data_IF_394971221584
#
_entry.id   IF_394971221584
#
_cell.length_a   1.000
_cell.length_b   1.000
_cell.length_c   1.000
_cell.angle_alpha   90.00
_cell.angle_beta   90.00
_cell.angle_gamma   90.00
#
_symmetry.space_group_name_H-M   'P 1'
#
loop_
_entity.id
_entity.type
_entity.pdbx_description
1 polymer ?
#
# COMPACT_ATOMS: atom_id res chain seq x y z
N UNK A 1 11.80 29.93 -53.01
CA UNK A 1 12.81 28.61 -52.30
C UNK A 1 11.41 27.51 -51.23
N UNK A 2 11.03 26.72 -51.90
CA UNK A 2 10.16 25.89 -51.32
C UNK A 2 10.65 24.94 -50.01
N UNK A 3 10.03 25.40 -48.72
CA UNK A 3 10.40 24.31 -47.93
C UNK A 3 9.64 23.71 -47.81
N UNK A 4 9.69 22.32 -48.22
CA UNK A 4 9.18 20.77 -48.05
C UNK A 4 8.50 21.16 -46.73
N UNK A 5 7.48 20.59 -46.19
CA UNK A 5 7.59 20.05 -44.24
C UNK A 5 7.68 18.92 -44.49
N UNK A 6 8.56 18.39 -43.45
CA UNK A 6 9.16 16.92 -43.37
C UNK A 6 7.75 16.14 -42.90
N UNK A 7 7.75 14.79 -43.55
CA UNK A 7 6.51 13.72 -43.39
C UNK A 7 6.70 13.40 -41.95
N UNK A 8 5.69 13.28 -40.82
CA UNK A 8 5.76 12.96 -39.46
C UNK A 8 5.99 11.79 -39.65
N UNK A 9 7.34 11.11 -38.79
CA UNK A 9 8.14 9.70 -38.48
C UNK A 9 6.65 8.43 -37.81
N UNK A 10 6.44 7.89 -38.33
CA UNK A 10 5.52 6.51 -37.86
C UNK A 10 6.22 6.53 -36.33
N UNK A 11 5.09 6.96 -35.72
CA UNK A 11 5.14 6.71 -34.47
C UNK A 11 4.62 5.02 -33.96
N UNK A 12 6.11 4.79 -34.13
CA UNK A 12 6.54 3.21 -33.79
C UNK A 12 6.16 2.90 -32.20
N UNK A 13 4.80 3.04 -31.83
CA UNK A 13 4.82 2.95 -30.34
C UNK A 13 3.98 1.43 -30.59
N UNK A 14 4.65 0.39 -30.72
CA UNK A 14 4.18 -0.99 -30.26
C UNK A 14 5.01 -0.81 -28.87
N UNK A 15 4.72 -0.14 -27.90
CA UNK A 15 4.95 -0.02 -26.33
C UNK A 15 4.72 -1.84 -26.42
N UNK A 16 6.39 -2.20 -26.12
CA UNK A 16 6.77 -3.99 -25.69
C UNK A 16 6.25 -3.95 -24.22
N UNK A 17 5.55 -4.81 -23.18
CA UNK A 17 5.12 -4.80 -21.72
C UNK A 17 5.42 -6.09 -21.77
N UNK A 18 5.84 -5.83 -20.16
CA UNK A 18 6.72 -7.47 -19.68
C UNK A 18 5.18 -7.87 -19.39
N UNK A 19 5.37 -9.58 -19.51
CA UNK A 19 4.32 -10.49 -19.07
C UNK A 19 3.77 -9.98 -18.05
N UNK A 20 4.65 -9.39 -16.57
CA UNK A 20 3.95 -8.80 -15.73
C UNK A 20 3.55 -7.61 -15.50
N UNK A 21 3.71 -6.90 -15.92
CA UNK A 21 2.65 -5.47 -16.44
C UNK A 21 1.94 -5.84 -17.04
N UNK A 22 1.81 -6.86 -17.82
CA UNK A 22 0.46 -7.10 -19.09
C UNK A 22 -0.64 -7.82 -18.45
N UNK A 23 -0.09 -8.31 -17.39
CA UNK A 23 -0.91 -9.80 -16.49
C UNK A 23 -2.12 -7.93 -15.45
N UNK A 24 -1.31 -7.57 -14.84
CA UNK A 24 -1.15 -6.00 -13.70
C UNK A 24 -2.68 -5.02 -14.64
N UNK A 25 -2.53 -5.23 -16.30
CA UNK A 25 -2.90 -4.21 -17.42
C UNK A 25 -4.27 -5.24 -17.59
N UNK A 26 -4.06 -6.01 -18.24
CA UNK A 26 -5.31 -6.77 -18.54
C UNK A 26 -6.05 -7.48 -17.67
N UNK A 27 -6.13 -7.81 -16.40
CA UNK A 27 -6.35 -8.09 -15.10
C UNK A 27 -6.25 -9.50 -15.61
N UNK A 28 -5.52 -10.44 -16.00
CA UNK A 28 -5.37 -11.90 -16.39
C UNK A 28 -4.32 -12.01 -15.40
N UNK A 29 -4.35 -13.51 -15.08
CA UNK A 29 -3.11 -14.45 -14.43
C UNK A 29 -1.69 -14.17 -15.35
N UNK A 30 -0.91 -13.82 -14.63
CA UNK A 30 0.77 -14.39 -15.44
C UNK A 30 0.70 -15.46 -16.48
N UNK A 31 0.35 -16.60 -16.02
CA UNK A 31 0.33 -17.87 -16.98
C UNK A 31 -0.57 -17.68 -17.57
N UNK A 32 -1.73 -17.43 -17.71
CA UNK A 32 -2.58 -17.55 -18.95
C UNK A 32 -1.98 -16.53 -20.08
N UNK A 33 -0.72 -15.60 -19.73
CA UNK A 33 -0.42 -14.24 -20.79
C UNK A 33 0.86 -14.89 -21.50
N UNK A 34 1.71 -15.93 -20.36
CA UNK A 34 2.68 -17.22 -21.12
C UNK A 34 2.25 -17.83 -21.69
N UNK A 35 1.18 -18.31 -21.50
CA UNK A 35 0.63 -19.55 -22.39
C UNK A 35 0.66 -19.22 -23.92
N UNK A 36 -0.21 -18.00 -24.04
CA UNK A 36 -0.63 -16.97 -24.89
C UNK A 36 0.52 -16.95 -26.05
N UNK A 37 1.42 -16.44 -25.35
CA UNK A 37 2.81 -15.83 -25.52
C UNK A 37 3.19 -17.35 -26.07
N UNK A 38 3.71 -18.46 -25.63
CA UNK A 38 3.94 -20.24 -26.04
C UNK A 38 3.14 -20.21 -27.25
N UNK A 39 2.06 -20.14 -27.32
CA UNK A 39 1.20 -20.85 -28.67
C UNK A 39 1.36 -19.51 -29.61
N UNK A 40 1.67 -18.27 -29.79
CA UNK A 40 1.95 -17.65 -30.61
C UNK A 40 3.12 -17.43 -30.83
N UNK A 41 4.20 -18.03 -30.44
CA UNK A 41 5.64 -18.71 -30.65
C UNK A 41 6.09 -19.62 -31.41
N UNK A 42 5.12 -20.42 -30.78
CA UNK A 42 5.00 -21.52 -31.27
C UNK A 42 4.68 -21.46 -32.76
N UNK A 43 3.65 -20.84 -33.04
CA UNK A 43 2.96 -20.45 -34.48
C UNK A 43 3.81 -19.58 -34.93
N UNK A 44 4.96 -19.86 -35.63
CA UNK A 44 5.60 -19.01 -36.87
C UNK A 44 5.49 -18.19 -37.57
N UNK A 45 3.99 -18.83 -37.82
CA UNK A 45 3.55 -18.53 -39.21
C UNK A 45 2.63 -17.10 -39.23
N UNK A 46 2.40 -16.44 -38.06
CA UNK A 46 1.19 -15.62 -37.35
C UNK A 46 2.24 -14.46 -37.57
N UNK A 47 1.53 -13.21 -38.37
CA UNK A 47 1.54 -12.15 -38.48
C UNK A 47 2.31 -11.59 -37.04
N UNK A 48 1.69 -11.70 -35.86
CA UNK A 48 1.59 -11.79 -34.63
C UNK A 48 3.17 -11.84 -34.00
N UNK A 49 3.67 -13.42 -35.22
CA UNK A 49 5.25 -13.15 -34.19
C UNK A 49 5.84 -12.02 -34.30
N UNK A 50 5.52 -10.60 -35.17
CA UNK A 50 6.61 -9.81 -35.11
C UNK A 50 5.85 -9.12 -34.05
N UNK A 51 5.10 -8.87 -33.17
CA UNK A 51 4.54 -8.05 -31.90
C UNK A 51 4.85 -8.90 -30.29
N UNK A 52 6.31 -9.88 -30.78
CA UNK A 52 6.77 -10.49 -29.59
C UNK A 52 8.35 -10.46 -29.77
N UNK A 53 8.96 -10.08 -28.47
CA UNK A 53 10.57 -10.36 -28.34
C UNK A 53 10.59 -10.76 -27.69
N UNK A 54 11.92 -11.69 -26.98
CA UNK A 54 12.77 -11.49 -28.12
C UNK A 54 12.30 -12.47 -29.69
N UNK A 55 12.84 -11.67 -31.01
CA UNK A 55 12.94 -12.44 -32.17
C UNK A 55 13.20 -14.05 -31.75
N UNK A 56 12.74 -15.00 -32.63
CA UNK A 56 12.83 -16.37 -33.09
C UNK A 56 15.03 -16.71 -32.85
N UNK A 57 15.24 -15.77 -33.81
CA UNK A 57 16.87 -15.80 -34.03
C UNK A 57 17.94 -15.91 -32.46
N UNK A 58 16.94 -14.39 -32.08
CA UNK A 58 17.25 -13.66 -30.60
C UNK A 58 16.91 -14.77 -29.44
N UNK A 59 16.04 -15.45 -29.67
CA UNK A 59 15.73 -16.12 -28.61
C UNK A 59 16.67 -17.53 -28.96
N UNK A 60 16.89 -17.77 -29.46
CA UNK A 60 18.00 -19.44 -29.96
C UNK A 60 19.13 -19.36 -29.43
N UNK A 61 19.39 -17.36 -30.02
CA UNK A 61 20.89 -16.97 -28.89
C UNK A 61 20.71 -17.21 -27.75
N UNK A 62 20.36 -16.72 -27.08
CA UNK A 62 19.91 -16.83 -25.34
C UNK A 62 19.57 -18.09 -24.64
N UNK A 63 19.02 -18.99 -25.74
CA UNK A 63 18.73 -20.37 -25.12
C UNK A 63 20.67 -21.14 -25.51
N UNK A 64 20.96 -20.87 -26.71
CA UNK A 64 22.27 -21.00 -26.55
C UNK A 64 23.55 -20.46 -25.39
N UNK A 65 23.06 -19.22 -25.10
CA UNK A 65 23.94 -18.87 -23.85
C UNK A 65 23.47 -18.70 -22.81
N UNK A 66 22.47 -19.91 -22.29
CA UNK A 66 22.10 -20.24 -20.70
C UNK A 66 21.35 -19.08 -19.91
N UNK A 67 21.42 -17.87 -20.59
CA UNK A 67 20.95 -16.92 -19.62
C UNK A 67 19.41 -17.07 -19.47
N UNK A 68 19.13 -16.51 -18.13
CA UNK A 68 17.54 -16.28 -18.35
C UNK A 68 16.68 -14.87 -19.15
N UNK A 69 16.18 -15.11 -19.84
CA UNK A 69 15.23 -14.08 -20.61
C UNK A 69 14.00 -13.84 -20.29
N UNK A 70 12.87 -12.64 -20.50
CA UNK A 70 11.90 -13.01 -20.40
C UNK A 70 11.21 -11.88 -21.90
N UNK A 71 9.63 -12.96 -22.05
CA UNK A 71 9.37 -12.48 -23.19
C UNK A 71 8.36 -11.06 -22.77
N UNK A 72 8.61 -10.41 -24.12
CA UNK A 72 8.09 -9.10 -24.34
C UNK A 72 6.56 -8.83 -25.23
N UNK A 73 5.66 -8.24 -24.91
CA UNK A 73 4.51 -8.41 -25.92
C UNK A 73 4.30 -7.08 -26.24
N UNK A 74 3.88 -6.75 -27.65
CA UNK A 74 3.01 -5.17 -28.06
C UNK A 74 1.36 -5.05 -27.14
N UNK A 75 1.31 -4.00 -26.92
CA UNK A 75 -0.02 -3.61 -26.26
C UNK A 75 -1.17 -4.00 -27.38
N UNK A 76 -0.92 -3.69 -28.81
CA UNK A 76 -1.82 -3.89 -29.50
C UNK A 76 -2.37 -5.91 -29.60
N UNK A 77 -1.94 -6.38 -29.70
CA UNK A 77 -2.03 -8.01 -29.60
C UNK A 77 -2.63 -8.59 -28.32
N UNK A 78 -2.07 -7.46 -27.39
CA UNK A 78 -3.54 -7.52 -26.02
C UNK A 78 -4.55 -7.06 -26.07
N UNK A 79 -4.37 -5.97 -26.95
CA UNK A 79 -5.66 -5.11 -27.00
C UNK A 79 -6.50 -5.67 -28.26
N UNK A 80 -6.54 -6.91 -29.08
CA UNK A 80 -6.96 -8.16 -30.50
C UNK A 80 -7.50 -8.85 -29.49
N UNK A 81 -6.76 -9.53 -28.07
CA UNK A 81 -7.25 -10.59 -27.66
C UNK A 81 -7.99 -10.62 -26.34
N UNK A 82 -7.33 -9.71 -25.50
CA UNK A 82 -7.99 -9.27 -24.45
C UNK A 82 -8.87 -7.80 -24.09
N UNK A 83 -8.98 -7.09 -24.87
CA UNK A 83 -9.79 -5.68 -24.84
C UNK A 83 -11.29 -6.06 -24.66
N UNK A 84 -12.10 -7.08 -25.21
CA UNK A 84 -13.28 -6.98 -25.23
C UNK A 84 -13.65 -7.71 -24.02
N UNK A 85 -13.00 -8.81 -23.22
CA UNK A 85 -12.54 -8.90 -21.87
C UNK A 85 -12.32 -7.84 -20.60
N UNK A 86 -11.55 -6.87 -21.27
CA UNK A 86 -11.35 -5.71 -20.47
C UNK A 86 -12.77 -4.75 -20.55
N UNK A 87 -13.55 -4.52 -21.47
CA UNK A 87 -14.02 -3.71 -21.72
C UNK A 87 -15.80 -4.25 -20.42
N UNK A 88 -15.99 -5.51 -20.58
CA UNK A 88 -16.50 -6.48 -19.88
C UNK A 88 -16.67 -6.38 -18.41
N UNK A 89 -14.97 -6.81 -17.95
CA UNK A 89 -14.24 -6.60 -16.72
C UNK A 89 -14.98 -5.02 -16.05
N UNK A 90 -14.72 -3.84 -17.15
CA UNK A 90 -14.94 -2.82 -16.28
C UNK A 90 -16.97 -2.13 -16.31
N UNK A 91 -17.48 -2.98 -17.34
CA UNK A 91 -18.50 -2.92 -17.33
C UNK A 91 -19.06 -3.74 -15.91
N UNK A 92 -18.85 -4.90 -15.38
CA UNK A 92 -19.43 -5.24 -14.29
C UNK A 92 -18.87 -5.04 -13.00
N UNK A 93 -17.58 -3.92 -13.32
CA UNK A 93 -16.52 -3.11 -11.87
C UNK A 93 -18.17 -2.30 -12.03
N UNK A 94 -18.46 -1.52 -12.33
CA UNK A 94 -19.39 -0.82 -12.61
C UNK A 94 -20.95 -1.09 -12.12
N UNK A 95 -21.53 -2.47 -12.58
CA UNK A 95 -23.05 -2.77 -12.00
C UNK A 95 -22.62 -3.51 -10.93
N UNK A 96 -21.46 -3.96 -10.10
CA UNK A 96 -21.53 -4.31 -9.09
C UNK A 96 -21.28 -3.49 -7.60
N UNK A 97 -21.41 -2.07 -8.01
CA UNK A 97 -21.26 -0.77 -7.53
C UNK A 97 -22.69 -0.91 -6.97
N UNK A 98 -23.36 -1.85 -6.06
CA UNK A 98 -24.49 -1.89 -5.41
C UNK A 98 -24.66 0.20 -4.47
N UNK A 99 -25.51 0.91 -5.25
CA UNK A 99 -25.32 2.01 -4.29
C UNK A 99 -25.89 1.84 -2.90
N UNK A 100 -26.20 0.81 -2.07
CA UNK A 100 -26.90 0.62 -0.95
C UNK A 100 -25.46 0.39 0.13
N UNK A 101 -24.62 -0.16 -0.79
CA UNK A 101 -23.08 -0.82 -0.08
C UNK A 101 -22.47 0.25 0.10
N UNK A 102 -22.22 1.34 -0.88
CA UNK A 102 -21.46 2.70 -0.95
C UNK A 102 -21.94 3.94 0.33
N UNK A 103 -23.16 3.55 0.16
CA UNK A 103 -23.98 4.34 1.35
C UNK A 103 -24.13 3.52 2.98
N UNK A 104 -23.83 2.42 2.89
CA UNK A 104 -23.42 1.69 4.06
C UNK A 104 -22.19 1.91 4.28
N UNK A 105 -21.22 2.16 4.00
CA UNK A 105 -19.84 2.50 3.95
C UNK A 105 -19.66 3.77 4.04
N UNK A 106 -20.29 4.79 3.47
CA UNK A 106 -20.24 5.93 3.97
C UNK A 106 -20.86 6.39 5.43
N UNK A 107 -22.03 5.81 5.04
CA UNK A 107 -22.94 6.05 6.96
C UNK A 107 -21.44 5.30 8.16
N UNK A 108 -21.03 4.19 7.51
CA UNK A 108 -20.25 3.36 8.68
C UNK A 108 -18.89 4.58 9.29
N UNK A 109 -18.31 5.14 7.42
CA UNK A 109 -17.25 6.31 7.61
C UNK A 109 -17.59 7.40 8.57
N UNK A 110 -19.02 8.16 8.53
CA UNK A 110 -19.07 9.14 9.28
C UNK A 110 -19.93 8.72 10.74
N UNK A 111 -20.23 7.14 10.93
CA UNK A 111 -20.07 7.18 12.58
C UNK A 111 -18.62 7.11 12.86
N UNK A 112 -17.61 6.72 12.29
CA UNK A 112 -16.06 5.98 12.58
C UNK A 112 -15.63 7.99 13.20
N UNK A 113 -15.79 8.74 12.13
CA UNK A 113 -15.52 10.17 12.23
C UNK A 113 -15.86 10.65 13.37
N UNK A 114 -16.92 10.40 13.84
CA UNK A 114 -18.31 10.84 15.13
C UNK A 114 -17.29 10.56 16.71
N UNK A 115 -17.06 9.23 16.56
CA UNK A 115 -15.96 8.57 17.16
C UNK A 115 -14.51 9.02 17.89
N UNK A 116 -14.35 9.31 16.79
CA UNK A 116 -12.90 9.56 16.58
C UNK A 116 -12.62 10.85 17.53
N UNK A 117 -13.49 12.12 17.33
CA UNK A 117 -13.75 13.16 17.40
C UNK A 117 -14.05 13.52 19.13
N UNK A 118 -15.25 12.00 19.33
CA UNK A 118 -15.81 11.97 21.12
C UNK A 118 -14.71 11.41 21.89
N UNK A 119 -13.69 11.15 20.89
CA UNK A 119 -12.39 10.13 21.86
C UNK A 119 -11.39 11.20 22.03
N UNK A 120 -11.17 11.71 21.06
CA UNK A 120 -10.20 13.33 21.09
C UNK A 120 -10.74 14.32 21.78
N UNK A 121 -12.12 14.24 22.41
CA UNK A 121 -12.05 15.19 22.96
C UNK A 121 -12.29 14.54 24.86
N UNK A 122 -12.38 13.25 24.56
CA UNK A 122 -12.25 12.60 26.17
C UNK A 122 -10.80 12.49 26.62
N UNK A 123 -9.80 12.21 25.47
CA UNK A 123 -8.45 12.79 25.75
C UNK A 123 -7.99 14.42 25.95
N UNK A 124 -8.89 14.88 25.53
CA UNK A 124 -8.29 16.15 26.08
C UNK A 124 -8.80 17.07 27.42
N UNK A 125 -10.44 16.01 27.66
CA UNK A 125 -11.04 16.54 29.09
C UNK A 125 -9.34 15.65 29.99
N UNK A 126 -9.42 14.49 29.75
CA UNK A 126 -8.26 13.36 30.59
C UNK A 126 -7.10 14.10 30.71
N UNK A 127 -6.43 14.64 29.84
CA UNK A 127 -5.17 15.23 30.08
C UNK A 127 -5.51 16.93 30.85
N UNK A 128 -6.35 17.22 30.56
CA UNK A 128 -6.38 18.70 31.42
C UNK A 128 -6.49 18.24 33.17
N UNK A 129 -7.49 16.94 33.40
CA UNK A 129 -7.94 16.45 34.58
C UNK A 129 -6.00 15.98 35.83
N UNK A 130 -5.13 15.50 34.72
CA UNK A 130 -4.26 15.03 34.71
C UNK A 130 -2.95 16.07 34.76
N UNK A 131 -3.40 17.29 33.91
CA UNK A 131 -2.44 18.13 34.50
C UNK A 131 -3.06 18.94 35.63
N UNK A 132 -4.33 19.49 36.36
CA UNK A 132 -5.07 19.70 37.34
C UNK A 132 -4.48 19.22 38.47
N UNK A 133 -3.93 17.41 38.53
CA UNK A 133 -3.40 16.76 39.67
C UNK A 133 -2.26 16.88 39.90
N UNK A 134 -1.52 17.08 38.52
CA UNK A 134 -0.15 16.86 38.76
C UNK A 134 0.60 18.41 39.31
N UNK A 135 -0.36 19.66 39.02
CA UNK A 135 -0.53 20.67 40.15
C UNK A 135 -0.37 21.31 41.44
N UNK A 136 -1.86 20.23 41.73
CA UNK A 136 -1.84 20.22 43.21
C UNK A 136 -1.04 19.21 43.57
N UNK A 137 -0.41 18.48 43.43
CA UNK A 137 0.30 17.14 43.62
C UNK A 137 1.89 18.08 43.69
N UNK A 138 2.16 19.08 42.88
CA UNK A 138 3.40 19.81 42.84
C UNK A 138 2.99 20.59 44.58
N UNK A 139 2.01 21.76 43.97
CA UNK A 139 1.99 22.07 45.31
C UNK A 139 2.17 21.59 46.79
N UNK A 140 1.10 20.18 46.69
CA UNK A 140 1.37 19.54 48.29
C UNK A 140 2.70 19.45 48.51
N UNK A 141 3.67 18.85 47.63
CA UNK A 141 5.29 18.71 47.21
C UNK A 141 6.31 19.97 48.15
N UNK A 142 5.15 21.04 47.52
CA UNK A 142 6.32 22.07 47.77
C UNK A 142 5.99 22.36 49.52
N UNK A 143 4.65 22.28 49.64
CA UNK A 143 4.17 22.75 51.01
C UNK A 143 4.95 21.66 52.03
N UNK A 144 4.38 20.22 51.50
CA UNK A 144 5.48 19.22 52.49
C UNK A 144 6.70 19.48 53.01
N UNK A 145 8.01 20.41 51.47
CA UNK A 145 9.09 20.84 51.83
C UNK A 145 8.68 21.90 52.72
N UNK A 146 8.74 22.84 52.67
CA UNK A 146 8.57 24.21 53.43
C UNK A 146 7.66 23.41 55.03
N UNK A 147 7.21 22.46 55.07
CA UNK A 147 6.53 21.84 56.70
C UNK A 147 7.70 21.41 57.17
N UNK A 148 8.52 20.63 56.34
CA UNK A 148 9.37 19.72 56.95
C UNK A 148 10.94 20.81 57.11
N UNK A 149 11.48 21.34 56.61
CA UNK A 149 12.62 22.57 56.90
C UNK A 149 11.73 23.58 57.83
N UNK A 150 10.70 23.81 58.25
CA UNK A 150 9.99 24.88 59.12
C UNK A 150 10.10 23.77 60.97
N UNK A 151 9.98 22.43 60.47
CA UNK A 151 9.84 22.05 62.08
C UNK A 151 11.17 20.60 62.01
N UNK A 152 12.26 20.86 61.85
CA UNK A 152 13.53 19.95 61.46
C UNK A 152 13.20 18.44 61.05
N UNK A 153 11.93 18.19 60.65
CA UNK A 153 11.36 16.55 60.09
C UNK A 153 12.72 16.04 59.42
N UNK A 154 13.34 14.90 59.85
CA UNK A 154 14.08 14.31 58.87
C UNK A 154 13.25 13.70 57.61
N UNK A 155 13.55 14.01 56.57
CA UNK A 155 13.24 13.66 55.16
C UNK A 155 12.32 12.22 54.74
N UNK A 156 11.12 12.43 55.00
CA UNK A 156 10.76 10.70 54.78
C UNK A 156 11.41 9.91 53.31
N UNK A 157 12.55 9.42 53.63
CA UNK A 157 13.44 9.16 52.37
C UNK A 157 13.17 7.53 52.42
N UNK A 158 12.73 6.63 53.71
CA UNK A 158 13.08 5.32 54.19
C UNK A 158 11.81 4.72 54.08
N UNK A 159 10.76 5.02 53.57
CA UNK A 159 9.50 4.11 53.48
C UNK A 159 9.48 3.55 51.84
N UNK A 160 9.62 4.58 51.22
CA UNK A 160 9.41 4.37 49.65
C UNK A 160 10.55 3.30 48.76
N UNK A 161 11.15 2.92 49.13
CA UNK A 161 12.47 2.24 48.85
C UNK A 161 12.09 0.26 49.08
N UNK A 162 11.37 0.21 49.70
CA UNK A 162 10.50 -1.28 50.07
C UNK A 162 9.59 -1.71 49.09
N UNK A 163 8.73 -1.21 48.94
CA UNK A 163 7.42 -1.59 48.21
C UNK A 163 8.03 -1.33 46.49
N UNK A 164 8.73 -0.78 45.72
CA UNK A 164 9.14 -0.76 44.44
C UNK A 164 9.99 -2.17 44.54
N UNK A 165 10.04 -2.73 45.92
CA UNK A 165 11.10 -4.34 45.39
C UNK A 165 9.73 -5.55 45.40
N UNK A 166 8.51 -5.35 45.83
CA UNK A 166 7.90 -6.32 46.02
C UNK A 166 6.63 -6.35 44.98
N UNK A 167 6.43 -5.60 44.10
CA UNK A 167 5.74 -5.20 42.97
C UNK A 167 6.28 -5.87 41.59
N UNK A 168 7.88 -6.01 41.39
CA UNK A 168 8.52 -6.30 40.39
C UNK A 168 8.72 -8.23 40.49
N UNK A 169 8.56 -8.69 41.69
CA UNK A 169 9.31 -10.14 41.94
C UNK A 169 7.94 -10.89 41.92
N UNK A 170 6.58 -9.98 41.52
CA UNK A 170 5.65 -10.90 41.69
C UNK A 170 5.30 -11.47 40.12
N UNK A 171 5.88 -11.23 39.22
CA UNK A 171 5.28 -10.83 37.55
C UNK A 171 6.69 -11.95 36.81
N UNK A 172 7.54 -12.59 37.83
CA UNK A 172 8.68 -13.53 37.15
C UNK A 172 8.85 -15.41 37.69
N UNK A 173 7.43 -15.39 37.99
CA UNK A 173 7.49 -17.21 38.31
C UNK A 173 5.97 -17.85 37.15
#
# INVERSE_FOLDING_TARGET
MMITPLPPLPMNTAEFISIKEAAERYSKAEITIRRFVRTVVENAAAKERKEIRPLPQEAEKLKKQKRPFAYTISTELLVKKFGADIAQAQAKKQEAAHPEFDKLIERMNSGLLEQLKVKDEQIKALNTSLEQLSERQRETNVLMKILQERLLLPAQTETAATEKKGWWSLWKK
#
